data_IF_813368198367
#
_entry.id   IF_813368198367
#
_cell.length_a   1.000
_cell.length_b   1.000
_cell.length_c   1.000
_cell.angle_alpha   90.00
_cell.angle_beta   90.00
_cell.angle_gamma   90.00
#
_symmetry.space_group_name_H-M   'P 1'
#
loop_
_entity.id
_entity.type
_entity.pdbx_description
1 polymer ?
#
# COMPACT_ATOMS: atom_id res chain seq x y z
N UNK A 1 79.78 27.46 5.04
CA UNK A 1 79.14 26.77 4.40
C UNK A 1 77.61 27.00 5.04
N UNK A 2 77.06 27.55 4.04
CA UNK A 2 75.61 27.63 3.88
C UNK A 2 74.46 26.66 4.81
N UNK A 3 73.80 26.65 5.49
CA UNK A 3 72.76 25.84 5.27
C UNK A 3 71.51 25.88 4.67
N UNK A 4 71.17 24.25 4.59
CA UNK A 4 70.45 23.66 3.59
C UNK A 4 69.23 24.42 3.49
N UNK A 5 68.30 24.90 2.43
CA UNK A 5 66.86 25.32 2.33
C UNK A 5 66.09 24.10 2.90
N UNK A 6 65.48 24.58 3.69
CA UNK A 6 64.14 22.88 3.77
C UNK A 6 62.96 23.32 3.07
N UNK A 7 63.07 23.69 2.04
CA UNK A 7 61.64 23.35 0.86
C UNK A 7 60.26 23.16 2.44
N UNK A 8 59.44 23.16 2.64
CA UNK A 8 58.10 22.11 3.26
C UNK A 8 57.71 21.48 2.01
N UNK A 9 57.27 20.17 2.28
CA UNK A 9 56.65 19.31 1.26
C UNK A 9 55.01 20.34 1.53
N UNK A 10 54.87 20.61 0.23
CA UNK A 10 53.61 20.98 -0.49
C UNK A 10 52.57 20.22 -0.24
N UNK A 11 51.82 20.25 1.13
CA UNK A 11 50.70 19.51 1.41
C UNK A 11 49.55 20.10 0.33
N UNK A 12 49.69 19.38 -0.80
CA UNK A 12 48.69 19.56 -1.72
C UNK A 12 47.57 18.81 -0.66
N UNK A 13 47.00 19.20 0.29
CA UNK A 13 45.28 19.00 0.82
C UNK A 13 44.78 18.93 -0.41
N UNK A 14 44.05 17.31 -0.95
CA UNK A 14 42.78 17.61 -1.73
C UNK A 14 41.84 18.13 -0.72
N UNK A 15 41.50 18.62 -2.40
CA UNK A 15 39.67 19.64 -1.63
C UNK A 15 38.93 18.25 -0.43
N UNK A 16 38.46 18.56 0.77
CA UNK A 16 37.36 17.95 1.57
C UNK A 16 36.33 17.25 0.87
N UNK A 17 36.31 15.73 0.88
CA UNK A 17 35.50 15.20 0.50
C UNK A 17 33.86 15.74 0.32
N UNK A 18 32.83 16.27 -0.25
CA UNK A 18 32.10 16.68 0.11
C UNK A 18 30.99 16.56 1.32
N UNK A 19 30.33 16.85 1.96
CA UNK A 19 29.75 16.50 2.96
C UNK A 19 28.31 15.83 3.22
N UNK A 20 27.94 15.02 1.44
CA UNK A 20 27.11 14.29 1.14
C UNK A 20 27.96 12.67 1.24
N UNK A 21 29.20 12.86 1.29
CA UNK A 21 30.39 11.67 1.27
C UNK A 21 30.69 11.86 2.45
N UNK A 22 31.27 12.18 3.65
CA UNK A 22 31.83 12.44 4.63
C UNK A 22 30.93 12.97 6.38
N UNK A 23 29.63 13.39 6.03
CA UNK A 23 28.76 13.19 7.36
C UNK A 23 28.45 11.59 7.36
N UNK A 24 28.33 11.77 9.22
CA UNK A 24 27.66 10.33 9.26
C UNK A 24 25.76 10.76 8.55
N UNK A 25 25.42 8.88 8.71
CA UNK A 25 24.06 8.88 8.48
C UNK A 25 23.52 8.36 10.16
N UNK A 26 22.41 8.04 9.74
CA UNK A 26 21.36 7.70 11.31
C UNK A 26 22.14 6.29 11.86
N UNK A 27 22.97 5.49 10.44
CA UNK A 27 23.54 4.72 11.22
C UNK A 27 25.10 4.48 11.74
N UNK A 28 25.43 5.95 11.68
CA UNK A 28 26.67 6.06 12.51
C UNK A 28 26.21 6.93 13.54
N UNK A 29 25.18 7.87 14.02
CA UNK A 29 25.30 8.27 15.47
C UNK A 29 24.10 7.60 15.97
N UNK A 30 24.81 7.51 17.71
CA UNK A 30 23.85 7.66 18.72
C UNK A 30 22.81 8.66 18.91
N UNK A 31 21.82 8.02 19.19
CA UNK A 31 20.72 8.73 19.94
C UNK A 31 21.54 9.97 20.40
N UNK A 32 20.58 11.04 20.80
CA UNK A 32 20.88 11.92 21.75
C UNK A 32 21.15 12.15 23.13
N UNK A 33 20.56 10.50 23.67
CA UNK A 33 21.04 10.19 24.56
C UNK A 33 21.50 8.93 24.53
N UNK A 34 22.67 8.60 25.38
CA UNK A 34 23.74 7.85 25.86
C UNK A 34 22.82 6.60 26.02
N UNK A 35 22.73 5.47 25.34
CA UNK A 35 22.55 4.16 24.90
C UNK A 35 20.84 4.09 24.45
N UNK A 36 20.60 4.89 23.76
CA UNK A 36 19.37 4.93 22.80
C UNK A 36 19.48 4.59 21.46
N UNK A 37 19.59 3.76 20.78
CA UNK A 37 19.18 3.37 19.08
C UNK A 37 19.18 4.66 18.70
N UNK A 38 19.47 4.56 17.55
CA UNK A 38 19.41 6.06 16.03
C UNK A 38 17.86 6.20 15.89
N UNK A 39 17.60 7.19 15.45
CA UNK A 39 16.10 7.37 14.68
C UNK A 39 16.45 6.50 13.50
N UNK A 40 14.42 6.36 13.59
CA UNK A 40 14.41 5.71 12.32
C UNK A 40 14.15 6.74 10.64
N UNK A 41 14.80 5.92 9.56
CA UNK A 41 15.06 7.22 8.63
C UNK A 41 13.71 6.94 7.82
N UNK A 42 13.26 7.57 6.67
CA UNK A 42 11.91 7.90 5.86
C UNK A 42 11.57 6.59 5.21
N UNK A 43 12.32 5.65 4.59
CA UNK A 43 12.29 3.91 4.93
C UNK A 43 11.78 3.59 5.50
N UNK A 44 11.96 3.49 7.01
CA UNK A 44 11.33 2.83 8.20
C UNK A 44 9.84 3.05 8.78
N UNK A 45 9.95 4.31 8.52
CA UNK A 45 8.18 4.71 7.97
C UNK A 45 7.42 4.57 7.23
N UNK A 46 8.00 4.47 5.84
CA UNK A 46 7.08 4.60 4.74
C UNK A 46 6.89 2.72 4.78
N UNK A 47 7.90 2.26 4.49
CA UNK A 47 7.50 0.86 4.79
C UNK A 47 6.60 -0.01 5.65
N UNK A 48 6.57 0.41 6.42
CA UNK A 48 5.61 -0.14 7.56
C UNK A 48 4.22 -0.09 7.43
N UNK A 49 3.99 1.32 7.17
CA UNK A 49 2.97 2.16 6.36
C UNK A 49 2.07 1.49 5.22
N UNK A 50 3.02 1.16 4.13
CA UNK A 50 2.80 0.25 3.52
C UNK A 50 2.67 -1.33 3.78
N UNK A 51 3.36 -1.96 4.70
CA UNK A 51 2.50 -3.07 5.03
C UNK A 51 1.00 -3.01 5.70
N UNK A 52 0.88 -1.94 5.98
CA UNK A 52 -0.32 -1.71 7.42
C UNK A 52 -1.39 -1.32 6.85
N UNK A 53 -0.98 -0.51 5.61
CA UNK A 53 -2.20 -0.16 4.66
C UNK A 53 -3.06 -1.24 3.96
N UNK A 54 -2.18 -2.37 3.68
CA UNK A 54 -2.31 -3.41 2.73
C UNK A 54 -2.25 -4.77 3.06
N UNK A 55 -2.57 -4.91 4.79
CA UNK A 55 -2.28 -5.81 5.32
C UNK A 55 -4.10 -6.28 5.81
N UNK A 56 -5.17 -7.19 4.88
CA UNK A 56 -6.31 -7.32 4.62
C UNK A 56 -6.43 -8.49 4.65
N UNK A 57 -6.23 -9.41 5.55
CA UNK A 57 -6.26 -10.96 5.65
C UNK A 57 -8.14 -11.15 5.74
N UNK A 58 -8.51 -12.01 4.88
CA UNK A 58 -10.40 -11.76 4.03
C UNK A 58 -10.54 -12.37 5.15
N UNK A 59 -10.57 -13.54 5.28
CA UNK A 59 -10.92 -14.11 7.06
C UNK A 59 -11.75 -13.80 8.06
N UNK A 60 -10.69 -12.35 8.39
CA UNK A 60 -10.82 -11.70 9.40
C UNK A 60 -11.37 -10.35 9.30
N UNK A 61 -12.61 -10.54 10.14
CA UNK A 61 -13.02 -8.67 10.54
C UNK A 61 -11.80 -8.42 10.80
N UNK A 62 -12.04 -6.87 9.96
CA UNK A 62 -10.97 -5.40 10.21
C UNK A 62 -10.61 -5.28 11.59
N UNK A 63 -11.65 -4.98 12.60
CA UNK A 63 -11.36 -5.01 13.86
C UNK A 63 -11.07 -6.34 14.77
N UNK A 64 -10.99 -7.30 14.21
CA UNK A 64 -10.16 -8.74 14.58
C UNK A 64 -8.43 -8.67 14.14
N UNK A 65 -8.12 -7.83 13.68
CA UNK A 65 -6.62 -7.77 12.79
C UNK A 65 -5.90 -6.83 14.19
N UNK A 66 -4.77 -6.40 14.11
CA UNK A 66 -3.82 -5.46 14.81
C UNK A 66 -2.75 -5.51 14.56
N UNK A 67 -1.86 -4.27 13.74
CA UNK A 67 -0.41 -4.42 13.01
C UNK A 67 0.22 -3.03 14.02
N UNK A 68 1.25 -3.25 14.06
CA UNK A 68 2.42 -2.33 14.61
C UNK A 68 3.27 -2.09 14.46
N UNK A 69 4.18 -0.94 14.52
CA UNK A 69 5.81 -0.71 14.16
C UNK A 69 6.23 -0.40 15.21
N UNK A 70 7.52 -0.90 15.22
CA UNK A 70 8.11 0.18 16.74
C UNK A 70 7.60 0.17 17.64
N UNK A 71 6.42 -0.83 18.07
CA UNK A 71 6.28 -1.17 19.62
C UNK A 71 6.44 -1.96 19.53
N UNK A 72 6.74 -2.03 21.25
CA UNK A 72 7.39 -3.50 22.59
C UNK A 72 6.32 -4.04 22.72
N UNK A 73 6.96 -5.53 22.39
CA UNK A 73 6.43 -6.63 22.21
C UNK A 73 6.99 -7.74 23.43
N UNK A 74 6.29 -7.69 24.25
CA UNK A 74 7.04 -7.85 25.86
C UNK A 74 6.62 -9.84 25.62
N UNK A 75 7.93 -10.54 25.91
CA UNK A 75 7.42 -12.14 25.80
C UNK A 75 7.75 -12.70 27.31
N UNK A 76 8.30 -12.11 28.24
CA UNK A 76 9.02 -12.61 29.48
C UNK A 76 8.26 -12.39 30.62
N UNK A 77 7.03 -12.73 30.99
CA UNK A 77 6.28 -12.32 32.18
C UNK A 77 6.88 -12.83 33.75
N UNK A 78 8.25 -12.95 33.77
CA UNK A 78 9.14 -13.14 34.68
C UNK A 78 10.18 -11.77 34.94
N UNK A 79 10.54 -11.29 33.17
CA UNK A 79 11.22 -10.04 33.31
C UNK A 79 10.77 -9.18 32.61
N UNK A 80 9.25 -8.76 32.90
CA UNK A 80 8.69 -7.78 32.27
C UNK A 80 9.80 -6.43 31.46
N UNK A 81 11.04 -6.08 31.96
CA UNK A 81 11.60 -5.15 30.94
C UNK A 81 12.35 -6.21 30.04
N UNK A 82 12.28 -7.01 29.77
CA UNK A 82 12.76 -7.66 28.71
C UNK A 82 11.69 -7.57 27.53
N UNK A 83 11.63 -7.27 26.37
CA UNK A 83 11.09 -6.88 25.12
C UNK A 83 12.12 -6.92 23.82
N UNK A 84 10.99 -7.24 23.02
CA UNK A 84 11.93 -6.72 21.64
C UNK A 84 10.35 -5.61 20.68
N UNK A 85 11.18 -5.16 19.34
CA UNK A 85 10.80 -3.62 19.04
C UNK A 85 11.18 -4.47 17.58
N UNK A 86 10.29 -5.25 17.41
CA UNK A 86 10.19 -5.07 15.74
C UNK A 86 9.54 -3.99 14.74
N UNK A 87 10.06 -4.36 13.25
CA UNK A 87 10.15 -2.79 12.51
C UNK A 87 8.82 -3.24 12.09
N UNK A 88 8.30 -4.25 11.78
CA UNK A 88 6.68 -4.86 11.68
C UNK A 88 6.03 -5.89 12.55
N UNK A 89 5.01 -6.08 12.70
CA UNK A 89 4.30 -7.12 13.04
C UNK A 89 2.77 -7.03 12.86
N UNK A 90 2.30 -8.25 12.61
CA UNK A 90 1.07 -8.60 12.11
C UNK A 90 0.30 -9.59 13.14
N UNK A 91 -0.37 -9.06 13.72
CA UNK A 91 -1.71 -10.39 14.71
C UNK A 91 -3.16 -10.71 14.33
N UNK A 92 -3.69 -11.48 13.97
CA UNK A 92 -4.79 -11.64 13.79
C UNK A 92 -5.78 -12.47 15.26
N UNK A 93 -7.07 -12.21 14.73
CA UNK A 93 -7.95 -12.92 16.02
C UNK A 93 -7.55 -11.97 17.68
N UNK A 94 -7.20 -10.98 17.03
CA UNK A 94 -6.94 -9.91 18.17
C UNK A 94 -7.91 -8.38 17.99
N UNK A 95 -8.87 -7.61 18.78
CA UNK A 95 -9.49 -6.53 18.96
C UNK A 95 -8.05 -5.44 18.00
N UNK A 96 -8.67 -4.86 17.33
CA UNK A 96 -7.91 -3.64 17.32
C UNK A 96 -7.38 -2.66 17.80
N UNK A 97 -8.78 -2.25 18.79
CA UNK A 97 -8.82 -1.33 20.06
C UNK A 97 -8.37 -2.32 21.16
N UNK A 98 -7.52 -1.61 22.27
CA UNK A 98 -7.84 -2.13 23.93
C UNK A 98 -8.37 -2.30 23.75
N UNK A 99 -9.16 -2.89 24.96
CA UNK A 99 -10.48 -2.69 25.73
C UNK A 99 -11.64 -1.98 25.03
N UNK A 100 -11.25 -2.00 23.40
CA UNK A 100 -12.62 -1.73 22.68
C UNK A 100 -12.86 0.05 22.65
N UNK A 101 -11.64 0.65 23.22
CA UNK A 101 -11.85 2.17 23.25
C UNK A 101 -10.68 2.82 23.26
N UNK A 102 -9.12 2.30 23.16
CA UNK A 102 -8.04 2.83 23.14
C UNK A 102 -6.98 2.05 22.52
N UNK A 103 -5.97 3.06 22.27
CA UNK A 103 -5.15 2.17 21.39
C UNK A 103 -3.97 1.26 21.93
N UNK A 104 -3.61 0.25 21.31
CA UNK A 104 -2.38 0.12 22.43
C UNK A 104 -1.09 0.57 22.33
N UNK A 105 -0.27 1.00 23.92
CA UNK A 105 1.39 1.03 24.20
C UNK A 105 1.83 0.56 23.80
N UNK A 106 1.84 -0.51 24.14
CA UNK A 106 2.52 -2.35 23.73
C UNK A 106 1.92 -3.40 23.60
N UNK A 107 2.65 -4.53 23.04
CA UNK A 107 1.83 -5.60 23.04
C UNK A 107 2.13 -6.90 23.92
N UNK A 108 1.91 -7.07 24.83
CA UNK A 108 2.36 -7.74 26.18
C UNK A 108 1.24 -8.90 25.89
N UNK A 109 1.91 -10.22 25.70
CA UNK A 109 1.59 -11.42 25.42
C UNK A 109 0.53 -12.34 25.91
N UNK A 110 1.31 -12.04 27.49
CA UNK A 110 0.20 -12.79 28.55
C UNK A 110 -0.84 -11.78 28.62
N UNK A 111 -1.30 -10.89 28.05
CA UNK A 111 -2.40 -9.83 28.30
C UNK A 111 -3.44 -10.00 26.81
N UNK A 112 -2.80 -10.47 26.05
CA UNK A 112 -3.50 -10.81 24.74
C UNK A 112 -3.71 -12.37 24.23
N UNK A 113 -4.75 -11.76 23.96
CA UNK A 113 -5.43 -13.60 23.35
C UNK A 113 -4.66 -14.16 22.33
N UNK A 114 -3.90 -13.29 21.47
CA UNK A 114 -3.49 -13.88 20.28
C UNK A 114 -1.49 -13.34 20.24
N UNK A 115 -1.11 -14.39 19.51
CA UNK A 115 0.35 -14.01 19.32
C UNK A 115 0.62 -13.31 17.96
N UNK A 116 1.87 -12.93 17.27
CA UNK A 116 1.87 -12.14 16.20
C UNK A 116 1.84 -13.34 15.24
N UNK A 117 1.45 -13.29 14.10
CA UNK A 117 1.41 -14.68 13.15
C UNK A 117 2.83 -14.20 12.15
N UNK A 118 3.04 -13.06 11.78
CA UNK A 118 4.03 -12.25 10.78
C UNK A 118 4.87 -11.55 11.84
N UNK A 119 6.08 -11.10 11.17
CA UNK A 119 7.02 -10.35 11.87
C UNK A 119 8.19 -9.84 10.60
N UNK A 120 8.44 -8.66 10.90
CA UNK A 120 9.37 -8.35 9.22
C UNK A 120 10.29 -7.03 10.10
N UNK A 121 11.63 -7.51 9.67
CA UNK A 121 12.74 -6.90 10.08
C UNK A 121 12.71 -6.06 9.20
N UNK A 122 13.42 -5.25 9.42
CA UNK A 122 14.40 -4.22 8.15
C UNK A 122 15.65 -4.01 7.92
N UNK A 123 16.53 -4.52 7.40
CA UNK A 123 17.77 -4.89 7.96
C UNK A 123 18.55 -3.64 7.28
N UNK A 124 19.65 -3.18 8.47
CA UNK A 124 20.12 -1.80 8.63
C UNK A 124 21.83 -2.88 8.91
N UNK A 125 22.70 -2.01 8.26
CA UNK A 125 24.32 -2.35 8.71
C UNK A 125 24.44 -3.01 9.87
N UNK A 126 23.91 -2.21 10.88
CA UNK A 126 24.38 -2.60 12.33
C UNK A 126 23.40 -3.69 12.87
N UNK A 127 22.40 -4.10 12.34
CA UNK A 127 21.00 -4.72 13.21
C UNK A 127 21.39 -5.77 11.96
N UNK A 128 21.51 -6.65 10.99
CA UNK A 128 21.90 -7.46 10.09
C UNK A 128 22.44 -8.52 10.64
N UNK A 129 23.60 -8.56 11.07
CA UNK A 129 23.71 -10.21 11.96
C UNK A 129 22.89 -10.59 13.01
N UNK A 130 22.00 -9.79 13.97
CA UNK A 130 21.33 -10.27 14.95
C UNK A 130 20.11 -10.63 14.19
N UNK A 131 19.21 -9.98 13.20
CA UNK A 131 17.98 -9.79 12.56
C UNK A 131 18.60 -11.10 11.94
N UNK A 132 19.32 -11.79 10.79
CA UNK A 132 19.65 -13.01 10.31
C UNK A 132 19.69 -14.07 11.67
N UNK A 133 20.04 -13.82 13.01
CA UNK A 133 20.36 -14.91 14.14
C UNK A 133 21.78 -15.62 13.42
N UNK A 134 22.27 -14.57 12.97
CA UNK A 134 23.91 -15.08 12.53
C UNK A 134 24.62 -14.52 14.01
N UNK A 135 24.52 -14.05 14.78
CA UNK A 135 25.20 -13.45 15.91
C UNK A 135 25.26 -15.31 16.69
N UNK A 136 26.49 -15.35 17.24
CA UNK A 136 26.56 -16.07 17.88
C UNK A 136 26.23 -15.77 19.25
N UNK A 137 25.24 -17.35 20.34
CA UNK A 137 24.89 -16.92 21.64
C UNK A 137 25.59 -16.63 22.85
N UNK A 138 25.22 -15.27 23.27
CA UNK A 138 25.79 -14.89 24.71
C UNK A 138 24.74 -13.71 25.00
N UNK A 139 24.70 -13.58 26.94
CA UNK A 139 24.31 -12.81 27.23
C UNK A 139 22.86 -13.40 27.88
N UNK A 140 22.31 -12.85 28.86
CA UNK A 140 21.11 -13.55 29.66
C UNK A 140 19.69 -12.73 29.26
N UNK A 141 20.20 -12.27 28.53
CA UNK A 141 18.69 -11.83 27.16
C UNK A 141 18.59 -12.32 26.24
N UNK A 142 17.16 -13.26 25.92
CA UNK A 142 17.45 -13.89 24.56
C UNK A 142 17.04 -12.76 23.31
N UNK A 143 17.72 -13.27 22.26
CA UNK A 143 17.98 -12.46 21.03
C UNK A 143 16.73 -12.66 19.99
N UNK A 144 16.33 -11.42 18.92
CA UNK A 144 15.17 -11.52 18.25
C UNK A 144 14.55 -12.91 17.95
N UNK A 145 15.75 -13.28 17.07
CA UNK A 145 15.81 -14.94 16.42
C UNK A 145 15.04 -15.61 17.63
N UNK A 146 16.12 -16.14 18.93
CA UNK A 146 15.23 -16.94 20.08
C UNK A 146 13.78 -16.58 20.55
N UNK A 147 13.79 -15.06 20.34
CA UNK A 147 12.30 -14.90 20.78
C UNK A 147 11.03 -15.25 20.09
N UNK A 148 11.12 -14.67 18.51
CA UNK A 148 10.31 -15.25 17.73
C UNK A 148 10.27 -16.45 17.58
N UNK A 149 11.49 -17.06 17.44
CA UNK A 149 11.53 -18.52 16.82
C UNK A 149 11.09 -19.76 18.10
N UNK A 150 11.33 -19.78 19.27
CA UNK A 150 11.77 -20.50 20.44
C UNK A 150 10.29 -19.74 21.58
N UNK A 151 10.28 -18.69 21.69
CA UNK A 151 9.77 -18.17 22.77
C UNK A 151 8.09 -18.28 22.25
N UNK A 152 7.71 -17.31 21.81
CA UNK A 152 6.86 -16.93 20.49
C UNK A 152 5.96 -17.30 19.52
N UNK A 153 7.16 -18.63 18.81
CA UNK A 153 6.62 -19.61 18.09
C UNK A 153 5.92 -18.54 16.77
N UNK A 154 6.43 -17.64 16.79
CA UNK A 154 5.92 -16.93 15.32
C UNK A 154 6.24 -17.56 14.06
N UNK A 155 4.62 -17.89 13.50
CA UNK A 155 4.57 -18.53 12.05
C UNK A 155 5.55 -18.21 11.28
N UNK A 156 5.78 -16.79 10.91
CA UNK A 156 6.38 -15.98 9.75
C UNK A 156 7.10 -14.76 10.46
N UNK A 157 8.87 -14.83 9.66
CA UNK A 157 9.60 -14.16 10.39
C UNK A 157 10.28 -13.51 8.92
N UNK A 158 10.33 -12.62 8.12
CA UNK A 158 10.73 -11.73 7.29
C UNK A 158 11.84 -10.58 7.45
N UNK A 159 13.07 -11.14 6.75
CA UNK A 159 13.70 -9.99 6.55
C UNK A 159 14.28 -9.22 5.00
N UNK A 160 14.04 -8.00 5.22
CA UNK A 160 14.33 -7.15 4.09
C UNK A 160 15.28 -6.17 3.93
N UNK A 161 16.29 -6.77 2.65
CA UNK A 161 17.17 -5.66 2.55
C UNK A 161 17.00 -4.90 1.71
N UNK A 162 16.75 -3.28 1.96
CA UNK A 162 16.47 -1.95 0.91
C UNK A 162 17.47 -1.40 -0.17
N UNK A 163 18.57 -2.29 0.12
CA UNK A 163 20.05 -1.55 -0.44
C UNK A 163 20.23 -2.19 -1.61
N UNK A 164 20.17 -3.92 -0.98
CA UNK A 164 20.09 -5.39 -1.99
C UNK A 164 19.20 -5.89 -2.74
N UNK A 165 17.64 -4.90 -2.27
CA UNK A 165 16.56 -5.82 -2.52
C UNK A 165 16.08 -7.45 -1.97
N UNK A 166 17.08 -7.84 -1.08
CA UNK A 166 17.14 -9.12 -1.06
C UNK A 166 15.90 -9.29 0.08
N UNK A 167 15.23 -10.59 -0.36
CA UNK A 167 14.02 -10.87 0.86
C UNK A 167 14.52 -12.21 1.29
N UNK A 168 14.17 -12.44 2.25
CA UNK A 168 14.83 -13.73 2.94
C UNK A 168 13.17 -13.43 4.14
N UNK A 169 12.46 -14.96 3.50
CA UNK A 169 11.45 -15.28 4.45
C UNK A 169 11.89 -16.91 5.42
N UNK A 170 11.47 -16.93 6.46
CA UNK A 170 11.59 -17.68 7.56
C UNK A 170 10.15 -18.49 7.64
N UNK A 171 9.40 -19.91 7.29
CA UNK A 171 8.76 -20.59 8.44
C UNK A 171 8.62 -21.62 9.06
N UNK A 172 8.24 -21.11 10.31
CA UNK A 172 8.42 -21.99 11.54
C UNK A 172 7.70 -23.46 11.30
N UNK A 173 8.83 -24.58 11.46
CA UNK A 173 8.82 -25.87 11.21
C UNK A 173 9.28 -26.68 11.76
N UNK A 174 8.15 -27.63 12.48
CA UNK A 174 9.19 -28.42 13.44
C UNK A 174 9.56 -27.25 14.85
N UNK A 175 9.25 -26.21 15.22
CA UNK A 175 9.27 -25.74 16.14
C UNK A 175 10.60 -25.00 15.98
N UNK A 176 11.31 -24.73 14.53
CA UNK A 176 12.41 -23.79 13.98
C UNK A 176 12.19 -23.18 12.93
N UNK A 177 12.93 -22.04 12.40
CA UNK A 177 12.28 -21.35 11.50
C UNK A 177 13.58 -22.14 10.02
N UNK A 178 12.79 -21.79 9.06
CA UNK A 178 13.77 -22.54 8.25
C UNK A 178 13.26 -21.68 6.65
N UNK A 179 13.96 -21.32 6.25
CA UNK A 179 14.24 -20.57 5.28
C UNK A 179 13.87 -21.06 3.94
N UNK A 180 12.67 -20.41 2.99
CA UNK A 180 11.71 -20.62 1.89
C UNK A 180 12.58 -20.49 0.86
N UNK A 181 12.47 -21.70 -0.25
CA UNK A 181 13.15 -21.33 -1.32
C UNK A 181 11.90 -20.63 -2.06
N UNK A 182 12.16 -19.23 -2.24
CA UNK A 182 11.83 -18.13 -2.82
C UNK A 182 11.69 -18.60 -4.75
N UNK A 183 10.80 -19.05 -5.44
CA UNK A 183 10.79 -18.81 -6.54
C UNK A 183 10.54 -17.58 -7.55
N UNK A 184 9.94 -17.39 -7.00
CA UNK A 184 9.32 -15.54 -6.97
C UNK A 184 9.78 -14.60 -5.66
N UNK A 185 9.60 -13.83 -5.29
CA UNK A 185 10.12 -12.48 -3.99
C UNK A 185 8.77 -12.47 -3.62
N UNK A 186 8.11 -13.44 -3.30
CA UNK A 186 6.83 -13.57 -3.21
C UNK A 186 6.45 -14.79 -1.74
N UNK A 187 5.71 -14.97 -1.22
CA UNK A 187 5.52 -16.20 -0.58
C UNK A 187 3.54 -16.17 -0.26
N UNK A 188 3.09 -16.90 -0.26
CA UNK A 188 1.44 -17.37 0.33
C UNK A 188 2.07 -17.82 1.89
N UNK A 189 0.60 -17.17 2.29
CA UNK A 189 0.69 -17.30 3.72
C UNK A 189 -0.95 -18.10 3.91
N UNK A 190 -0.93 -19.20 3.88
CA UNK A 190 -2.28 -19.74 3.92
C UNK A 190 -3.12 -19.48 5.04
N UNK A 191 -2.41 -18.90 6.35
CA UNK A 191 -3.36 -18.80 7.74
C UNK A 191 -4.06 -17.63 7.57
N UNK A 192 -3.41 -16.64 6.57
CA UNK A 192 -3.71 -15.45 6.55
C UNK A 192 -4.81 -15.08 5.20
N UNK A 193 -4.71 -16.17 4.21
CA UNK A 193 -5.19 -16.18 3.42
C UNK A 193 -4.95 -14.44 2.31
N UNK A 194 -3.28 -14.73 2.58
CA UNK A 194 -2.89 -13.42 2.07
C UNK A 194 -1.54 -13.79 1.95
N UNK A 195 -0.76 -13.02 0.66
CA UNK A 195 0.88 -13.57 0.28
C UNK A 195 1.55 -11.86 0.52
N UNK A 196 2.90 -11.98 0.58
CA UNK A 196 3.85 -11.08 0.71
C UNK A 196 4.55 -11.10 0.04
N UNK A 197 4.95 -10.02 -0.99
CA UNK A 197 6.28 -9.82 -1.58
C UNK A 197 6.55 -8.72 -2.11
N UNK A 198 7.53 -8.78 -3.23
CA UNK A 198 8.62 -7.28 -3.80
C UNK A 198 7.79 -6.89 -4.75
N UNK A 199 6.88 -5.75 -4.42
CA UNK A 199 6.00 -4.99 -5.48
C UNK A 199 6.58 -3.69 -5.70
N UNK A 200 7.32 -3.67 -7.37
CA UNK A 200 7.64 -2.69 -8.21
C UNK A 200 6.54 -1.41 -8.51
N UNK A 201 7.20 -0.56 -7.69
CA UNK A 201 6.15 0.53 -8.13
C UNK A 201 6.26 1.95 -6.85
N UNK A 202 5.45 2.82 -7.05
CA UNK A 202 5.43 3.79 -6.57
C UNK A 202 4.82 3.65 -5.56
N UNK A 203 5.42 4.10 -3.98
CA UNK A 203 4.83 4.37 -2.86
C UNK A 203 5.25 5.78 -2.43
N UNK A 204 4.40 6.79 -2.05
CA UNK A 204 4.45 8.10 -1.56
C UNK A 204 5.18 8.71 -2.83
N UNK A 205 6.58 9.09 -2.81
CA UNK A 205 7.51 9.86 -3.61
C UNK A 205 8.36 9.04 -3.88
N UNK A 206 8.40 7.76 -4.21
CA UNK A 206 9.83 6.85 -3.91
C UNK A 206 9.25 5.74 -4.99
N UNK A 207 9.70 5.07 -6.11
CA UNK A 207 9.27 4.31 -6.89
C UNK A 207 10.47 3.37 -6.89
N UNK A 208 10.58 1.84 -6.55
CA UNK A 208 11.46 0.90 -5.78
C UNK A 208 10.49 -0.19 -5.74
N UNK A 209 11.33 -1.14 -5.48
CA UNK A 209 10.97 -2.67 -4.89
C UNK A 209 10.37 -2.38 -3.16
N UNK A 210 9.20 -2.62 -3.06
CA UNK A 210 8.50 -2.73 -1.38
C UNK A 210 7.97 -3.63 -1.19
N UNK A 211 8.21 -4.30 -0.16
CA UNK A 211 7.20 -5.24 0.38
C UNK A 211 5.50 -4.96 0.35
N UNK A 212 5.10 -5.93 -0.05
CA UNK A 212 3.43 -5.23 -0.16
C UNK A 212 2.83 -7.13 -0.20
N UNK A 213 1.74 -6.58 0.62
CA UNK A 213 0.28 -7.85 0.24
C UNK A 213 -0.14 -7.99 -0.82
N UNK A 214 -0.54 -9.07 -1.27
CA UNK A 214 -1.58 -9.73 -2.59
C UNK A 214 -2.18 -10.55 -2.29
N UNK A 215 -3.38 -10.85 -2.77
CA UNK A 215 -4.56 -11.49 -2.50
C UNK A 215 -4.60 -12.75 -3.10
N UNK A 216 -5.33 -13.86 -2.72
CA UNK A 216 -5.54 -15.07 -3.52
C UNK A 216 -5.11 -15.29 -5.16
N UNK A 217 -5.62 -14.06 -5.75
CA UNK A 217 -5.59 -14.22 -7.28
C UNK A 217 -4.58 -13.16 -8.00
N UNK A 218 -3.72 -13.35 -6.44
CA UNK A 218 -2.20 -12.82 -7.17
C UNK A 218 -2.33 -11.25 -7.37
N UNK A 219 -3.04 -10.31 -6.87
CA UNK A 219 -3.35 -8.95 -7.35
C UNK A 219 -2.71 -8.57 -5.86
N UNK A 220 -1.75 -7.15 -6.25
CA UNK A 220 -1.70 -6.22 -5.02
C UNK A 220 -2.64 -5.47 -4.39
N UNK A 221 -2.16 -6.10 -2.92
CA UNK A 221 -3.87 -5.11 -2.08
C UNK A 221 -3.47 -3.44 -2.34
N UNK A 222 -5.29 -2.85 -3.18
CA UNK A 222 -4.31 -1.61 -2.84
C UNK A 222 -4.63 -0.59 -1.26
N UNK A 223 -3.61 0.46 -1.42
CA UNK A 223 -3.75 1.13 -0.45
C UNK A 223 -5.32 1.59 -0.61
N UNK A 224 -6.00 2.72 0.44
CA UNK A 224 -6.79 3.65 0.60
C UNK A 224 -6.82 4.81 -0.32
N UNK A 225 -5.63 5.22 -0.83
CA UNK A 225 -5.65 5.83 -1.57
C UNK A 225 -5.75 6.14 -3.15
N UNK A 226 -5.17 4.49 -3.17
CA UNK A 226 -5.00 3.90 -4.45
C UNK A 226 -6.54 3.57 -4.98
N UNK A 227 -7.56 3.46 -4.06
CA UNK A 227 -8.70 2.89 -3.94
C UNK A 227 -9.72 3.90 -4.26
N UNK A 228 -9.24 5.03 -3.95
CA UNK A 228 -9.85 6.26 -3.81
C UNK A 228 -9.58 7.01 -5.16
N UNK A 229 -8.58 6.90 -5.70
CA UNK A 229 -8.29 7.06 -6.99
C UNK A 229 -9.02 6.55 -7.86
N UNK A 230 -8.98 5.15 -7.72
CA UNK A 230 -9.63 3.95 -9.18
C UNK A 230 -10.99 4.32 -9.04
N UNK A 231 -11.52 4.80 -7.61
CA UNK A 231 -12.94 4.98 -7.80
C UNK A 231 -13.53 6.23 -8.28
N UNK A 232 -12.58 7.44 -7.76
CA UNK A 232 -13.07 8.89 -8.35
C UNK A 232 -12.79 8.25 -10.10
N UNK A 233 -12.13 7.82 -10.71
CA UNK A 233 -11.97 8.14 -11.88
C UNK A 233 -12.53 7.05 -12.81
N UNK A 234 -13.34 6.07 -12.15
CA UNK A 234 -14.50 5.25 -12.45
C UNK A 234 -15.98 5.96 -12.71
N UNK A 235 -15.68 7.13 -11.81
CA UNK A 235 -17.01 7.91 -11.71
C UNK A 235 -17.31 9.13 -12.12
N UNK A 236 -15.86 9.64 -12.83
CA UNK A 236 -15.74 10.25 -13.53
C UNK A 236 -16.36 9.89 -14.98
N UNK A 237 -15.65 8.67 -14.86
CA UNK A 237 -15.72 7.77 -16.97
C UNK A 237 -17.18 7.69 -16.86
N UNK A 238 -17.91 7.80 -15.54
CA UNK A 238 -19.34 7.04 -15.97
C UNK A 238 -20.38 8.19 -16.31
N UNK A 239 -19.96 9.59 -15.19
CA UNK A 239 -20.44 10.69 -15.64
C UNK A 239 -20.23 11.07 -16.72
N UNK A 240 -19.00 10.95 -17.53
CA UNK A 240 -18.84 11.38 -18.96
C UNK A 240 -19.61 10.99 -19.71
N UNK A 241 -19.71 9.31 -19.58
CA UNK A 241 -20.85 8.65 -20.03
C UNK A 241 -22.17 9.15 -20.14
N UNK A 242 -22.59 9.09 -18.80
CA UNK A 242 -23.86 9.87 -18.96
C UNK A 242 -23.95 11.13 -19.63
N UNK A 243 -23.34 12.19 -19.35
CA UNK A 243 -23.56 13.07 -20.26
C UNK A 243 -23.65 13.06 -21.91
N UNK A 244 -23.18 12.17 -22.23
CA UNK A 244 -23.39 11.99 -23.70
C UNK A 244 -24.25 11.25 -24.27
N UNK A 245 -24.63 10.14 -23.22
CA UNK A 245 -26.21 9.28 -23.72
C UNK A 245 -26.83 11.13 -23.54
N UNK A 246 -27.20 11.86 -22.72
CA UNK A 246 -28.17 12.86 -22.50
C UNK A 246 -27.81 13.61 -23.55
N UNK A 247 -26.56 14.17 -23.77
CA UNK A 247 -26.56 15.11 -25.36
C UNK A 247 -27.17 13.94 -26.38
N UNK A 248 -26.80 13.53 -26.62
CA UNK A 248 -27.37 12.59 -27.57
C UNK A 248 -28.88 11.97 -27.88
N UNK A 249 -29.85 11.90 -26.37
CA UNK A 249 -31.15 11.77 -26.47
C UNK A 249 -31.71 13.12 -25.88
N UNK A 250 -30.98 14.16 -26.06
CA UNK A 250 -31.41 15.74 -26.61
C UNK A 250 -31.62 16.00 -27.82
N UNK A 251 -30.17 15.40 -28.84
CA UNK A 251 -30.72 15.57 -30.07
C UNK A 251 -31.44 15.09 -30.97
N UNK A 252 -31.65 13.97 -30.11
CA UNK A 252 -32.99 13.19 -31.24
C UNK A 252 -34.17 13.44 -30.76
N UNK A 253 -34.36 14.18 -29.94
CA UNK A 253 -35.67 14.61 -29.05
C UNK A 253 -36.26 16.24 -30.40
N UNK A 254 -34.86 16.75 -30.00
CA UNK A 254 -34.67 18.06 -30.80
C UNK A 254 -35.16 17.71 -32.46
N UNK A 255 -34.48 16.75 -32.80
CA UNK A 255 -34.76 16.35 -34.60
C UNK A 255 -36.34 15.89 -34.85
N UNK A 256 -36.82 14.41 -33.81
CA UNK A 256 -37.40 14.35 -33.84
C UNK A 256 -38.92 15.56 -33.59
N UNK A 257 -38.43 16.51 -32.66
CA UNK A 257 -39.53 17.80 -32.48
C UNK A 257 -39.55 18.47 -34.07
N UNK A 258 -38.59 18.68 -34.63
CA UNK A 258 -38.45 19.47 -36.16
C UNK A 258 -38.86 18.50 -37.56
N UNK A 259 -39.09 16.99 -37.04
CA UNK A 259 -39.83 16.13 -38.30
C UNK A 259 -41.51 16.69 -37.44
N UNK A 260 -41.60 16.30 -36.68
CA UNK A 260 -43.42 16.22 -36.19
C UNK A 260 -43.76 17.71 -36.86
N UNK A 261 -42.68 19.13 -36.58
CA UNK A 261 -43.27 20.61 -36.78
C UNK A 261 -43.74 20.50 -38.51
N UNK A 262 -42.44 20.01 -38.43
CA UNK A 262 -42.56 19.63 -40.68
C UNK A 262 -43.57 18.79 -40.83
N UNK A 263 -43.79 17.96 -40.39
CA UNK A 263 -44.73 17.13 -40.62
C UNK A 263 -46.64 18.03 -40.52
N UNK A 264 -46.43 18.61 -39.92
CA UNK A 264 -47.73 19.24 -39.22
C UNK A 264 -47.85 20.69 -40.02
N UNK A 265 -46.64 20.52 -40.26
CA UNK A 265 -47.04 21.82 -41.85
C UNK A 265 -47.52 21.81 -42.80
N UNK A 266 -46.84 20.23 -43.28
CA UNK A 266 -47.17 20.06 -44.29
C UNK A 266 -48.52 19.50 -44.59
N UNK A 267 -49.37 19.14 -43.64
CA UNK A 267 -50.43 18.06 -43.35
C UNK A 267 -51.35 19.87 -43.40
N UNK A 268 -51.02 21.03 -42.78
CA UNK A 268 -51.71 21.91 -43.11
C UNK A 268 -52.03 22.85 -44.58
N UNK A 269 -50.94 22.10 -44.85
CA UNK A 269 -50.67 23.15 -46.38
C UNK A 269 -51.90 21.76 -47.57
N UNK A 270 -51.42 20.79 -47.21
CA UNK A 270 -52.06 19.58 -47.83
C UNK A 270 -53.86 19.53 -47.85
N UNK A 271 -54.27 19.83 -46.30
CA UNK A 271 -55.30 20.71 -46.10
C UNK A 271 -55.86 21.92 -46.79
N UNK A 272 -55.04 23.08 -46.66
CA UNK A 272 -55.77 24.20 -47.33
C UNK A 272 -55.40 24.35 -49.03
N UNK A 273 -54.77 23.22 -49.79
CA UNK A 273 -55.12 22.91 -51.36
C UNK A 273 -56.39 22.07 -51.39
N UNK A 274 -56.94 21.19 -50.43
CA UNK A 274 -57.41 19.86 -50.64
C UNK A 274 -58.76 21.18 -50.68
N UNK A 275 -59.32 21.99 -49.62
CA UNK A 275 -60.28 22.91 -49.77
C UNK A 275 -60.12 23.14 -50.62
N UNK A 276 -59.07 24.32 -51.26
CA UNK A 276 -59.30 25.04 -52.20
C UNK A 276 -59.55 24.29 -53.44
N UNK A 277 -59.13 23.27 -53.74
CA UNK A 277 -59.54 22.23 -55.00
C UNK A 277 -60.91 22.25 -55.13
N UNK A 278 -61.25 21.56 -53.94
CA UNK A 278 -63.26 21.25 -53.15
C UNK A 278 -63.72 22.22 -53.28
N UNK A 279 -63.39 23.42 -53.54
CA UNK A 279 -64.27 24.83 -53.69
C UNK A 279 -64.00 25.26 -54.62
N UNK A 280 -63.39 25.07 -55.82
CA UNK A 280 -63.04 24.93 -57.41
C UNK A 280 -63.96 24.11 -57.93
N UNK A 281 -64.24 22.92 -57.54
CA UNK A 281 -65.21 21.72 -58.04
C UNK A 281 -65.82 21.98 -57.65
N UNK A 282 -66.83 23.00 -56.67
CA UNK A 282 -67.97 22.82 -56.29
C UNK A 282 -68.28 23.85 -57.36
N UNK A 283 -67.47 24.70 -57.47
CA UNK A 283 -67.83 25.97 -58.63
C UNK A 283 -67.46 26.03 -59.54
N UNK A 284 -67.37 24.72 -60.63
CA UNK A 284 -67.77 24.00 -61.54
C UNK A 284 -68.80 22.93 -62.13
N UNK A 285 -69.61 23.43 -60.80
CA UNK A 285 -70.95 22.23 -60.66
C UNK A 285 -70.59 20.57 -60.46
N UNK A 286 -69.29 20.31 -60.13
CA UNK A 286 -68.95 19.07 -59.79
C UNK A 286 -69.00 18.72 -58.36
N UNK A 287 -69.79 17.58 -57.51
CA UNK A 287 -69.98 17.93 -56.05
C UNK A 287 -67.94 16.91 -55.89
N UNK A 288 -67.55 17.46 -55.02
CA UNK A 288 -66.26 16.92 -54.70
C UNK A 288 -66.05 15.67 -53.68
N UNK A 289 -67.54 15.43 -53.11
CA UNK A 289 -67.63 14.38 -52.18
C UNK A 289 -68.09 12.77 -52.94
N UNK A 290 -68.39 13.16 -54.39
CA UNK A 290 -68.82 12.01 -55.10
C UNK A 290 -67.79 11.48 -56.03
N UNK A 291 -66.90 12.13 -55.61
CA UNK A 291 -65.25 11.48 -56.44
C UNK A 291 -64.43 10.55 -55.43
#
# INVERSE_FOLDING_TARGET
MSPPHYLPPTLKSSPPLPPRETLPTMYDLPSEYVDEPGVPDEFHIWQPELLSSTFYPPDWERDAVFVASDMHLYYDWQNPLRYKRPDWFGVVGVRRLYGDRDLRLSYVTWQEPALPTVVVELLSPSTRNEDLGRRPPGGNIPRKWEVYEQILAIPYYVTFDRYTDALQIFHLTAGRYTALDLTEPRVWMPELNLGLGLWQGRHRELSRLWLRWYDADGRWVPTEAEQARSQAEQAFIRAEQERGRAEQARLQAEQAQSQAEQAQLQAAQERQRAERLAARLRALGVDPDDL
#
